data_IF_037861314434
#
_entry.id   IF_037861314434
#
_cell.length_a   1.000
_cell.length_b   1.000
_cell.length_c   1.000
_cell.angle_alpha   90.00
_cell.angle_beta   90.00
_cell.angle_gamma   90.00
#
_symmetry.space_group_name_H-M   'P 1'
#
loop_
_entity.id
_entity.type
_entity.pdbx_description
1 polymer ?
#
# COMPACT_ATOMS: atom_id res chain seq x y z
N UNK A 1 40.90 12.74 16.63
CA UNK A 1 39.35 12.19 15.99
C UNK A 1 40.52 11.00 14.42
N UNK A 2 40.45 9.49 14.77
CA UNK A 2 41.14 9.00 13.96
C UNK A 2 40.55 8.75 12.64
N UNK A 3 41.69 8.46 11.74
CA UNK A 3 41.11 8.23 10.05
C UNK A 3 40.49 6.65 10.24
N UNK A 4 40.28 5.82 10.92
CA UNK A 4 40.14 4.99 11.25
C UNK A 4 38.32 4.84 11.59
N UNK A 5 37.74 5.64 12.17
CA UNK A 5 36.68 5.93 12.20
C UNK A 5 35.92 6.52 11.01
N UNK A 6 36.54 7.52 10.73
CA UNK A 6 36.12 7.99 8.97
C UNK A 6 35.60 7.14 7.89
N UNK A 7 36.49 5.85 8.00
CA UNK A 7 36.40 5.07 6.84
C UNK A 7 35.04 3.92 6.95
N UNK A 8 35.10 3.83 8.62
CA UNK A 8 34.17 2.72 8.71
C UNK A 8 32.76 3.05 8.22
N UNK A 9 32.20 4.29 7.76
CA UNK A 9 30.97 4.89 7.86
C UNK A 9 30.45 5.54 6.26
N UNK A 10 31.80 5.06 5.43
CA UNK A 10 31.71 5.42 3.83
C UNK A 10 31.89 4.14 2.92
N UNK A 11 31.33 2.80 3.26
CA UNK A 11 31.22 1.82 2.72
C UNK A 11 30.39 2.15 1.41
N UNK A 12 30.81 2.74 0.48
CA UNK A 12 29.82 3.30 -0.59
C UNK A 12 29.30 1.85 -1.25
N UNK A 13 28.46 1.39 -1.17
CA UNK A 13 27.67 0.07 -1.84
C UNK A 13 28.07 -0.51 -3.18
N UNK A 14 28.54 -1.27 -3.57
CA UNK A 14 29.09 -1.40 -4.56
C UNK A 14 27.98 -1.63 -5.42
N UNK A 15 28.81 -1.10 -6.83
CA UNK A 15 27.71 -1.19 -7.64
C UNK A 15 27.39 -2.01 -8.24
N UNK A 16 27.42 -3.34 -8.21
CA UNK A 16 26.84 -4.94 -8.28
C UNK A 16 25.49 -4.47 -7.56
N UNK A 17 25.74 -4.28 -6.35
CA UNK A 17 24.70 -4.26 -4.82
C UNK A 17 23.55 -3.11 -5.75
N UNK A 18 23.70 -2.13 -5.53
CA UNK A 18 22.80 -1.45 -6.05
C UNK A 18 22.19 -1.93 -7.09
N UNK A 19 22.51 -2.20 -8.36
CA UNK A 19 21.65 -3.32 -9.25
C UNK A 19 21.04 -4.18 -9.15
N UNK A 20 21.45 -5.17 -8.51
CA UNK A 20 21.10 -6.23 -8.31
C UNK A 20 19.52 -6.12 -7.25
N UNK A 21 20.03 -5.17 -6.38
CA UNK A 21 18.65 -5.01 -5.19
C UNK A 21 17.88 -3.99 -6.22
N UNK A 22 17.91 -3.80 -6.86
CA UNK A 22 17.07 -2.57 -7.70
C UNK A 22 16.46 -3.58 -8.79
N UNK A 23 17.29 -4.16 -9.55
CA UNK A 23 16.01 -5.30 -10.11
C UNK A 23 15.05 -6.63 -9.38
N UNK A 24 15.47 -6.94 -8.22
CA UNK A 24 14.77 -7.99 -7.34
C UNK A 24 13.45 -6.74 -6.73
N UNK A 25 13.60 -5.45 -6.60
CA UNK A 25 12.21 -4.67 -6.41
C UNK A 25 11.52 -4.34 -7.32
N UNK A 26 12.53 -4.24 -8.94
CA UNK A 26 11.14 -4.10 -10.15
C UNK A 26 10.74 -5.42 -10.13
N UNK A 27 11.14 -6.73 -10.03
CA UNK A 27 10.30 -7.86 -9.92
C UNK A 27 9.37 -7.66 -8.74
N UNK A 28 9.79 -7.31 -8.16
CA UNK A 28 8.57 -7.37 -6.70
C UNK A 28 7.27 -6.66 -7.25
N UNK A 29 7.63 -5.48 -7.90
CA UNK A 29 6.80 -4.07 -8.33
C UNK A 29 5.90 -5.24 -9.45
N UNK A 30 6.20 -5.60 -10.36
CA UNK A 30 5.95 -6.01 -11.20
C UNK A 30 4.92 -7.52 -10.91
N UNK A 31 5.54 -8.53 -9.78
CA UNK A 31 4.81 -9.06 -9.26
C UNK A 31 3.31 -8.63 -8.45
N UNK A 32 3.62 -7.91 -7.69
CA UNK A 32 2.58 -7.04 -6.70
C UNK A 32 1.42 -6.48 -8.03
N UNK A 33 1.97 -5.88 -8.89
CA UNK A 33 0.69 -5.72 -10.03
C UNK A 33 0.01 -7.20 -10.66
N UNK A 34 0.62 -7.91 -11.13
CA UNK A 34 0.23 -9.11 -11.41
C UNK A 34 -0.35 -9.85 -10.61
N UNK A 35 -0.76 -10.01 -9.39
CA UNK A 35 -1.37 -10.79 -8.45
C UNK A 35 -2.38 -9.33 -8.66
N UNK A 36 -2.36 -7.92 -8.28
CA UNK A 36 -3.59 -6.95 -7.84
C UNK A 36 -4.27 -7.00 -9.07
N UNK A 37 -3.91 -7.07 -10.44
CA UNK A 37 -5.05 -7.21 -11.82
C UNK A 37 -5.67 -8.93 -11.50
N UNK A 38 -5.07 -9.38 -11.49
CA UNK A 38 -5.61 -11.04 -11.16
C UNK A 38 -6.58 -11.12 -10.42
N UNK A 39 -6.87 -10.10 -8.86
CA UNK A 39 -7.29 -10.34 -7.90
C UNK A 39 -8.99 -9.11 -8.35
N UNK A 40 -8.50 -8.05 -8.92
CA UNK A 40 -9.19 -7.20 -9.29
C UNK A 40 -10.37 -7.45 -10.24
N UNK A 41 -9.93 -8.72 -11.06
CA UNK A 41 -10.08 -8.66 -12.36
C UNK A 41 -11.48 -9.55 -12.25
N UNK A 42 -11.90 -10.16 -11.57
CA UNK A 42 -12.79 -11.03 -10.57
C UNK A 42 -13.72 -10.30 -9.93
N UNK A 43 -14.00 -8.89 -9.65
CA UNK A 43 -13.99 -8.19 -8.73
C UNK A 43 -15.81 -7.35 -9.59
N UNK A 44 -16.72 -7.01 -9.08
CA UNK A 44 -18.16 -6.78 -9.60
C UNK A 44 -18.04 -5.21 -9.45
N UNK A 45 -19.03 -4.49 -9.70
CA UNK A 45 -19.18 -2.91 -9.49
C UNK A 45 -18.75 -2.59 -8.12
N UNK A 46 -17.78 -1.61 -7.94
CA UNK A 46 -17.55 -1.24 -7.00
C UNK A 46 -17.41 0.32 -6.82
N UNK A 47 -17.57 1.14 -5.32
CA UNK A 47 -16.76 1.98 -4.41
C UNK A 47 -15.77 2.41 -3.77
N UNK A 48 -14.69 3.19 -4.31
CA UNK A 48 -13.79 3.51 -3.47
C UNK A 48 -14.52 4.54 -2.64
N UNK A 49 -14.22 4.22 -0.96
CA UNK A 49 -14.44 4.91 0.16
C UNK A 49 -13.02 5.67 0.63
N UNK A 50 -12.95 6.83 0.23
CA UNK A 50 -11.62 7.32 1.39
C UNK A 50 -12.41 7.86 2.75
N UNK A 51 -11.34 8.33 3.71
CA UNK A 51 -11.28 8.80 4.79
C UNK A 51 -9.98 8.77 6.00
N UNK A 52 -10.44 9.76 7.06
CA UNK A 52 -9.11 9.90 7.76
C UNK A 52 -9.20 8.53 8.54
N UNK A 53 -7.56 7.88 8.37
CA UNK A 53 -6.91 6.72 9.23
C UNK A 53 -7.47 7.19 10.82
N UNK A 54 -6.99 7.73 11.36
CA UNK A 54 -7.16 8.13 12.61
C UNK A 54 -8.60 8.71 13.11
N UNK A 55 -9.64 8.54 12.49
CA UNK A 55 -10.79 8.61 13.78
C UNK A 55 -11.10 7.31 14.35
N UNK A 56 -11.54 7.46 15.52
CA UNK A 56 -11.87 6.87 16.33
C UNK A 56 -13.69 6.78 15.95
N UNK A 57 -13.81 5.06 16.22
CA UNK A 57 -15.55 4.52 16.25
C UNK A 57 -16.96 5.23 16.48
N UNK A 58 -16.64 6.26 17.75
CA UNK A 58 -17.84 7.07 18.32
C UNK A 58 -17.55 8.33 17.32
N UNK A 59 -17.12 8.56 16.51
CA UNK A 59 -16.70 9.51 15.90
C UNK A 59 -17.99 9.61 14.45
N UNK A 60 -19.00 10.80 14.56
CA UNK A 60 -19.89 10.75 13.18
C UNK A 60 -19.75 10.49 12.00
N UNK A 61 -18.39 10.48 11.42
CA UNK A 61 -18.33 10.69 10.36
C UNK A 61 -17.87 9.15 10.14
N UNK A 62 -17.35 8.29 11.23
CA UNK A 62 -16.65 7.13 10.84
C UNK A 62 -17.91 6.16 10.91
N UNK A 63 -19.19 6.17 11.87
CA UNK A 63 -20.43 6.03 11.67
C UNK A 63 -21.19 6.22 10.46
N UNK A 64 -21.11 7.39 10.27
CA UNK A 64 -21.76 8.01 8.63
C UNK A 64 -21.08 6.82 7.54
N UNK A 65 -19.77 6.96 7.56
CA UNK A 65 -18.77 5.93 6.63
C UNK A 65 -19.13 4.69 6.38
N UNK A 66 -19.40 4.04 7.90
CA UNK A 66 -20.34 2.57 8.26
C UNK A 66 -21.65 2.09 7.70
N UNK A 67 -22.36 3.03 7.64
CA UNK A 67 -23.67 3.16 7.28
C UNK A 67 -23.49 3.09 5.97
N UNK A 68 -22.95 4.35 5.20
CA UNK A 68 -22.53 4.45 3.60
C UNK A 68 -22.39 2.80 2.67
N UNK A 69 -21.29 2.12 3.78
CA UNK A 69 -20.41 1.00 2.88
C UNK A 69 -21.28 0.06 3.26
N UNK A 70 -22.61 -0.53 4.22
CA UNK A 70 -23.28 -1.18 4.37
C UNK A 70 -24.07 -1.09 3.44
N UNK A 71 -24.82 0.52 3.00
CA UNK A 71 -26.25 0.79 1.95
C UNK A 71 -25.13 0.13 0.51
N UNK A 72 -24.30 0.76 0.62
CA UNK A 72 -23.88 -0.10 -0.79
C UNK A 72 -23.48 -1.01 -0.96
N UNK A 73 -23.18 -2.37 0.09
CA UNK A 73 -23.14 -3.63 -0.09
C UNK A 73 -24.62 -4.05 0.01
N UNK A 74 -25.60 -3.76 0.37
CA UNK A 74 -27.13 -3.94 0.11
C UNK A 74 -27.39 -3.94 -1.08
N UNK A 75 -26.99 -2.85 -1.47
CA UNK A 75 -27.20 -2.40 -3.22
C UNK A 75 -26.76 -3.36 -4.37
N UNK A 76 -26.02 -4.27 -3.73
CA UNK A 76 -24.98 -4.95 -4.80
C UNK A 76 -23.83 -4.76 -5.37
N UNK A 77 -22.89 -3.50 -5.04
CA UNK A 77 -21.65 -2.88 -4.93
C UNK A 77 -20.51 -3.25 -3.88
N UNK A 78 -19.28 -3.52 -4.15
CA UNK A 78 -18.23 -3.58 -3.19
C UNK A 78 -18.05 -2.62 -2.91
N UNK A 79 -16.83 -2.30 -1.84
CA UNK A 79 -16.54 -1.23 -1.18
C UNK A 79 -15.00 -1.51 -1.54
N UNK A 80 -14.26 -0.66 -1.81
CA UNK A 80 -12.92 -0.73 -1.45
C UNK A 80 -12.19 0.53 -0.98
N UNK A 81 -11.21 0.54 -0.36
CA UNK A 81 -10.83 0.84 0.46
C UNK A 81 -8.83 1.32 0.43
N UNK A 82 -7.78 2.30 1.26
CA UNK A 82 -7.02 2.32 1.34
C UNK A 82 -6.40 1.88 1.95
N UNK A 83 -6.90 0.90 3.20
CA UNK A 83 -6.14 -0.16 4.32
C UNK A 83 -7.59 -0.97 4.41
#
# INVERSE_FOLDING_TARGET
>A
MDKETLNRDFKKKTWNEIKTKDSWQLFKLMSEFVNGFEKMSRIGPCVTIFGSARMKPDNKYYQLATTIGAELSINGYGVITGG
#
